data_IF_619569301211
#
_entry.id   IF_619569301211
#
_cell.length_a   1.000
_cell.length_b   1.000
_cell.length_c   1.000
_cell.angle_alpha   90.00
_cell.angle_beta   90.00
_cell.angle_gamma   90.00
#
_symmetry.space_group_name_H-M   'P 1'
#
loop_
_entity.id
_entity.type
_entity.pdbx_description
1 polymer ?
#
# COMPACT_ATOMS: atom_id res chain seq x y z
N UNK A 1 -12.91 12.71 -10.99
CA UNK A 1 -13.11 12.56 -9.57
C UNK A 1 -13.30 13.32 -8.59
N UNK A 2 -12.17 14.44 -8.63
CA UNK A 2 -12.19 14.98 -7.41
C UNK A 2 -12.86 16.08 -7.16
N UNK A 3 -13.58 16.79 -8.36
CA UNK A 3 -14.98 17.61 -8.47
C UNK A 3 -15.76 17.16 -7.80
N UNK A 4 -16.55 15.48 -7.45
CA UNK A 4 -17.27 15.23 -7.01
C UNK A 4 -17.14 14.82 -5.41
N UNK A 5 -15.59 14.45 -4.86
CA UNK A 5 -15.55 14.57 -3.85
C UNK A 5 -16.25 16.42 -2.94
N UNK A 6 -15.76 17.18 -3.70
CA UNK A 6 -16.07 18.29 -3.37
C UNK A 6 -17.79 18.67 -3.26
N UNK A 7 -18.57 18.19 -4.40
CA UNK A 7 -19.90 18.23 -4.53
C UNK A 7 -20.19 17.37 -3.22
N UNK A 8 -20.04 16.10 -3.06
CA UNK A 8 -20.09 15.48 -1.82
C UNK A 8 -20.05 16.09 -0.47
N UNK A 9 -18.85 16.61 -0.42
CA UNK A 9 -18.39 17.57 1.21
C UNK A 9 -19.77 18.71 1.42
N UNK A 10 -19.87 19.66 0.26
CA UNK A 10 -20.97 20.70 0.15
C UNK A 10 -22.19 20.32 0.46
N UNK A 11 -22.48 18.90 -0.40
CA UNK A 11 -24.15 18.13 0.08
C UNK A 11 -24.22 17.88 1.49
N UNK A 12 -23.20 17.17 2.18
CA UNK A 12 -23.59 16.81 3.43
C UNK A 12 -22.71 17.55 4.58
N UNK A 13 -22.13 19.05 4.39
CA UNK A 13 -21.71 19.69 4.93
C UNK A 13 -20.50 19.27 6.28
N UNK A 14 -19.65 18.32 5.04
CA UNK A 14 -18.44 17.71 5.66
C UNK A 14 -17.33 18.82 5.35
N UNK A 15 -16.73 18.29 6.71
CA UNK A 15 -14.99 18.88 6.82
C UNK A 15 -13.85 18.61 5.61
N UNK A 16 -13.32 18.63 4.81
CA UNK A 16 -12.66 18.12 3.85
C UNK A 16 -10.75 18.29 4.47
N UNK A 17 -9.72 17.17 4.53
CA UNK A 17 -8.87 17.32 5.13
C UNK A 17 -7.93 16.67 3.97
N UNK A 18 -6.76 17.70 3.62
CA UNK A 18 -5.85 17.02 2.74
C UNK A 18 -4.50 16.01 3.38
N UNK A 19 -4.53 14.72 2.96
CA UNK A 19 -3.71 13.92 4.21
C UNK A 19 -2.01 13.73 3.78
N UNK A 20 -1.23 13.34 4.64
CA UNK A 20 0.07 13.19 4.18
C UNK A 20 0.21 11.60 3.35
N UNK A 21 -0.89 10.93 3.09
CA UNK A 21 -0.62 10.03 2.17
C UNK A 21 -1.49 10.28 1.18
N UNK A 22 -1.33 11.65 0.76
CA UNK A 22 -2.28 11.93 -0.79
C UNK A 22 -3.81 11.48 -1.00
N UNK A 23 -4.31 11.56 0.53
CA UNK A 23 -5.89 10.93 0.44
C UNK A 23 -6.49 12.29 1.08
N UNK A 24 -8.06 12.36 0.91
CA UNK A 24 -8.80 13.18 1.44
C UNK A 24 -9.90 12.74 2.15
N UNK A 25 -9.57 12.87 3.41
CA UNK A 25 -10.39 13.14 4.55
C UNK A 25 -12.02 13.33 4.60
N UNK A 26 -13.17 12.96 4.34
CA UNK A 26 -14.28 13.55 4.57
C UNK A 26 -14.73 13.76 6.03
N UNK A 27 -14.98 14.42 7.06
CA UNK A 27 -15.36 14.41 8.37
C UNK A 27 -16.60 14.92 8.49
N UNK A 28 -17.47 14.72 9.37
CA UNK A 28 -18.70 15.24 10.47
C UNK A 28 -20.08 13.96 9.70
N UNK A 29 -19.65 13.25 8.49
CA UNK A 29 -20.67 12.02 8.40
C UNK A 29 -21.21 12.05 9.02
N UNK A 30 -22.81 11.44 9.35
CA UNK A 30 -23.32 11.33 9.78
C UNK A 30 -23.53 9.02 9.51
N UNK A 31 -24.31 8.47 10.47
CA UNK A 31 -23.63 7.16 10.58
C UNK A 31 -24.71 6.93 9.13
N UNK A 32 -26.46 7.33 9.51
CA UNK A 32 -27.59 7.36 8.22
C UNK A 32 -27.45 7.93 7.29
N UNK A 33 -26.29 8.22 6.73
CA UNK A 33 -25.79 8.86 5.49
C UNK A 33 -25.01 8.45 4.77
N UNK A 34 -23.96 6.93 5.34
CA UNK A 34 -23.18 6.98 5.17
C UNK A 34 -23.59 6.00 3.55
N UNK A 35 -24.83 5.66 3.63
CA UNK A 35 -25.05 4.87 2.47
C UNK A 35 -25.52 5.39 1.12
N UNK A 36 -25.90 6.91 1.01
CA UNK A 36 -26.02 7.16 0.39
C UNK A 36 -24.26 8.42 -0.62
N UNK A 37 -24.19 8.68 1.35
CA UNK A 37 -22.63 9.00 0.85
C UNK A 37 -21.67 8.08 -0.53
N UNK A 38 -22.08 6.62 0.20
CA UNK A 38 -20.85 5.57 -0.68
C UNK A 38 -21.56 5.13 -2.01
N UNK A 39 -23.45 5.70 -2.16
CA UNK A 39 -23.44 5.18 -3.51
C UNK A 39 -23.54 6.67 -4.40
N UNK A 40 -22.71 8.09 -4.02
CA UNK A 40 -22.58 8.63 -4.96
C UNK A 40 -21.09 8.23 -5.32
N UNK A 41 -20.43 8.16 -4.71
CA UNK A 41 -18.93 7.97 -4.54
C UNK A 41 -19.21 6.35 -5.61
N UNK A 42 -19.60 5.95 -5.24
CA UNK A 42 -19.13 4.37 -6.12
C UNK A 42 -19.88 4.86 -7.32
N UNK A 43 -21.03 5.33 -7.96
CA UNK A 43 -21.20 5.65 -9.25
C UNK A 43 -20.21 6.40 -9.74
N UNK A 44 -19.56 7.54 -9.39
CA UNK A 44 -18.45 8.26 -9.61
C UNK A 44 -17.50 7.49 -9.69
N UNK A 45 -17.36 6.10 -9.58
CA UNK A 45 -16.27 5.06 -9.78
C UNK A 45 -15.01 5.22 -8.86
N UNK A 46 -15.41 5.68 -7.62
CA UNK A 46 -14.66 5.51 -6.57
C UNK A 46 -14.87 4.06 -5.92
N UNK A 47 -13.93 3.65 -4.79
CA UNK A 47 -13.78 2.20 -4.60
C UNK A 47 -13.19 2.60 -2.80
N UNK A 48 -13.91 1.65 -2.29
CA UNK A 48 -13.84 1.79 0.00
C UNK A 48 -12.59 1.67 -0.16
N UNK A 49 -11.74 2.50 0.46
CA UNK A 49 -10.32 1.91 1.21
C UNK A 49 -10.32 1.74 2.48
N UNK A 50 -9.62 1.55 3.59
CA UNK A 50 -9.93 0.65 4.55
C UNK A 50 -9.23 1.64 5.47
N UNK A 51 -9.45 3.02 5.90
CA UNK A 51 -9.13 4.22 7.05
C UNK A 51 -8.40 3.74 7.55
N UNK A 52 -9.27 2.35 8.44
CA UNK A 52 -8.80 2.22 10.18
C UNK A 52 -8.59 0.52 10.12
N UNK A 53 -8.47 -0.13 8.73
CA UNK A 53 -8.53 -1.22 8.93
C UNK A 53 -7.17 -1.90 9.08
N UNK A 54 -6.71 -3.23 9.87
CA UNK A 54 -5.22 -4.23 9.51
C UNK A 54 -4.89 -4.34 8.22
N UNK A 55 -4.42 -3.42 7.06
CA UNK A 55 -4.69 -3.47 5.83
C UNK A 55 -3.71 -2.40 4.86
N UNK A 56 -3.70 -2.57 3.78
CA UNK A 56 -2.99 -1.20 3.28
C UNK A 56 -4.31 0.19 3.67
N UNK A 57 -3.32 0.62 3.61
CA UNK A 57 -3.65 2.30 3.89
C UNK A 57 -3.45 3.24 2.92
N UNK A 58 -2.37 2.98 2.34
CA UNK A 58 -2.23 4.18 1.39
C UNK A 58 -0.77 4.19 0.51
N UNK A 59 -0.90 4.15 -0.93
CA UNK A 59 0.39 3.97 -1.90
C UNK A 59 0.88 5.70 -2.58
N UNK A 60 1.57 5.79 -1.15
CA UNK A 60 2.01 7.60 -1.91
C UNK A 60 3.11 7.62 -3.07
N UNK A 61 3.16 8.04 -3.56
CA UNK A 61 3.43 8.62 -5.01
C UNK A 61 4.05 9.77 -5.17
N UNK A 62 4.97 10.15 -5.83
CA UNK A 62 5.84 11.18 -6.43
C UNK A 62 4.99 11.16 -7.76
N UNK A 63 5.13 12.61 -8.26
CA UNK A 63 4.00 12.90 -9.72
C UNK A 63 5.35 11.95 -11.06
N UNK A 64 6.14 11.42 -10.67
CA UNK A 64 7.19 10.31 -11.74
C UNK A 64 7.55 11.14 -12.49
N UNK A 65 7.96 10.58 -13.81
CA UNK A 65 8.57 10.89 -14.93
C UNK A 65 7.70 11.61 -16.29
N UNK A 66 6.64 11.29 -16.08
CA UNK A 66 4.89 11.91 -16.21
C UNK A 66 5.12 13.80 -16.23
N UNK A 67 5.17 14.13 -14.74
CA UNK A 67 5.28 15.42 -14.53
C UNK A 67 6.31 16.56 -14.16
N UNK A 68 7.69 14.84 -13.97
CA UNK A 68 8.43 16.01 -12.79
C UNK A 68 9.83 15.59 -13.90
N UNK A 69 10.21 16.54 -14.24
CA UNK A 69 11.62 16.60 -15.13
C UNK A 69 12.96 15.71 -14.59
N UNK A 70 12.51 15.40 -13.09
CA UNK A 70 13.65 14.64 -12.88
C UNK A 70 13.11 12.96 -12.63
N UNK A 71 12.20 13.16 -13.03
CA UNK A 71 11.73 11.33 -13.02
C UNK A 71 12.48 10.42 -13.82
N UNK A 72 13.03 9.45 -13.10
CA UNK A 72 13.37 8.03 -13.98
C UNK A 72 12.14 7.48 -14.84
N UNK A 73 11.43 7.19 -13.49
CA UNK A 73 9.83 5.69 -14.18
C UNK A 73 8.93 6.86 -13.38
N UNK A 74 7.56 6.09 -14.12
CA UNK A 74 6.28 6.72 -13.63
C UNK A 74 6.01 5.83 -12.20
N UNK A 75 6.08 6.58 -11.47
CA UNK A 75 5.65 6.39 -10.21
C UNK A 75 4.00 6.14 -9.88
N UNK A 76 3.72 6.82 -10.72
CA UNK A 76 2.13 7.27 -10.47
C UNK A 76 1.44 5.57 -10.93
N UNK A 77 1.81 5.58 -12.06
CA UNK A 77 1.17 4.18 -12.63
C UNK A 77 1.98 2.65 -11.98
N UNK A 78 3.03 2.97 -11.76
CA UNK A 78 3.33 1.94 -10.11
C UNK A 78 2.68 1.80 -9.08
N UNK A 79 2.17 3.04 -8.48
CA UNK A 79 1.61 3.42 -7.15
C UNK A 79 0.19 3.23 -7.60
N UNK A 80 -0.61 3.34 -8.19
CA UNK A 80 -1.64 2.40 -8.81
C UNK A 80 -1.89 1.24 -8.50
N UNK A 81 -1.09 0.74 -9.51
CA UNK A 81 -1.04 -1.08 -10.07
C UNK A 81 -0.83 -1.61 -8.38
N UNK A 82 -0.19 -0.95 -7.31
CA UNK A 82 0.44 -1.48 -5.92
C UNK A 82 -0.84 -1.64 -5.14
N UNK A 83 -2.04 -0.24 -5.32
CA UNK A 83 -2.49 -0.38 -4.75
C UNK A 83 -3.87 -0.92 -5.38
N UNK A 84 -3.88 -1.45 -6.41
CA UNK A 84 -5.22 -2.65 -6.98
C UNK A 84 -4.98 -3.86 -6.64
N UNK A 85 -2.96 -4.15 -6.80
CA UNK A 85 -2.89 -5.88 -6.50
C UNK A 85 -3.18 -5.72 -4.75
N UNK A 86 -2.89 -4.57 -4.07
CA UNK A 86 -2.88 -5.10 -2.32
C UNK A 86 -4.06 -4.67 -1.53
N UNK A 87 -5.35 -3.89 -1.91
CA UNK A 87 -6.43 -3.15 -1.46
C UNK A 87 -6.63 -4.03 -0.74
N UNK A 88 -7.13 -5.50 -1.01
CA UNK A 88 -7.85 -6.81 -0.60
C UNK A 88 -7.16 -7.27 0.60
N UNK A 89 -5.99 -6.81 0.73
CA UNK A 89 -4.79 -7.43 1.89
C UNK A 89 -4.91 -7.37 3.41
N UNK A 90 -5.64 -8.28 3.95
CA UNK A 90 -5.97 -7.92 5.72
C UNK A 90 -4.54 -8.33 6.32
N UNK A 91 -3.93 -7.77 7.03
CA UNK A 91 -2.22 -8.17 7.80
C UNK A 91 -2.55 -7.64 9.30
N UNK A 92 -1.16 -8.38 9.64
CA UNK A 92 -1.03 -8.31 11.36
C UNK A 92 -1.03 -6.61 11.83
N UNK A 93 -0.92 -5.83 11.06
CA UNK A 93 -1.15 -4.27 11.37
C UNK A 93 -0.99 -3.54 10.10
N UNK A 94 -1.81 -2.53 10.13
CA UNK A 94 -1.49 -1.67 8.99
C UNK A 94 -0.49 -1.57 8.35
N UNK A 95 -0.32 -1.19 6.92
CA UNK A 95 0.76 -1.44 6.01
C UNK A 95 0.54 -0.08 5.06
N UNK A 96 1.85 0.82 4.56
CA UNK A 96 1.84 1.91 3.83
C UNK A 96 3.34 1.66 3.22
N UNK A 97 2.71 1.68 1.78
CA UNK A 97 3.32 1.72 0.34
C UNK A 97 4.07 3.07 0.56
N UNK A 98 5.48 3.41 -0.20
CA UNK A 98 5.60 4.87 -0.95
C UNK A 98 6.50 4.29 -2.72
N UNK A 99 6.20 5.09 -3.25
CA UNK A 99 6.61 5.21 -4.35
C UNK A 99 7.63 6.24 -4.97
N UNK A 100 8.95 6.17 -5.27
CA UNK A 100 9.51 7.45 -5.56
C UNK A 100 9.94 7.34 -7.18
N UNK A 101 9.24 8.03 -8.42
CA UNK A 101 10.17 7.92 -9.37
C UNK A 101 11.80 8.25 -9.62
N UNK A 102 12.53 8.43 -8.63
CA UNK A 102 13.50 8.77 -8.83
C UNK A 102 14.31 9.09 -7.14
N UNK A 103 15.84 8.89 -7.16
CA UNK A 103 16.20 8.95 -6.07
C UNK A 103 16.15 10.18 -4.71
N UNK A 104 15.28 11.33 -5.39
CA UNK A 104 14.59 12.53 -4.63
C UNK A 104 13.90 12.30 -3.60
N UNK A 105 13.40 10.88 -3.40
CA UNK A 105 12.47 10.54 -2.31
C UNK A 105 11.36 10.94 -2.18
N UNK A 106 10.94 11.79 -2.81
CA UNK A 106 9.36 12.91 -2.56
C UNK A 106 8.41 12.06 -2.01
N UNK A 107 8.12 10.50 -2.27
CA UNK A 107 7.28 9.74 -2.02
C UNK A 107 7.65 9.54 -0.21
N UNK A 108 8.63 9.63 0.49
CA UNK A 108 8.60 8.91 1.59
C UNK A 108 8.98 7.91 1.81
N UNK A 109 9.35 6.89 0.62
CA UNK A 109 9.54 5.33 0.24
C UNK A 109 10.13 4.77 1.49
N UNK A 110 11.21 5.72 2.03
CA UNK A 110 12.34 4.68 2.91
C UNK A 110 11.69 5.20 4.46
N UNK A 111 10.35 5.32 4.56
CA UNK A 111 9.61 6.06 6.01
C UNK A 111 8.70 4.62 5.38
N UNK A 112 8.26 3.88 4.95
CA UNK A 112 7.13 3.21 4.71
C UNK A 112 7.12 1.53 4.71
N UNK A 113 6.36 0.68 5.30
CA UNK A 113 6.70 -0.45 5.45
C UNK A 113 6.99 -0.77 4.14
N UNK A 114 6.58 -0.44 2.65
CA UNK A 114 7.39 -0.78 1.60
C UNK A 114 7.81 -0.01 0.81
N UNK A 115 8.93 0.46 0.50
CA UNK A 115 9.32 1.80 0.13
C UNK A 115 9.86 1.35 -1.47
N UNK A 116 9.89 1.77 -2.32
CA UNK A 116 9.97 1.92 -3.80
C UNK A 116 10.59 3.08 -4.91
N UNK A 117 11.55 3.09 -5.32
CA UNK A 117 12.27 3.91 -5.61
C UNK A 117 12.92 3.61 -6.51
N UNK A 118 12.63 4.10 -7.98
CA UNK A 118 13.68 4.12 -9.43
C UNK A 118 14.30 4.68 -9.69
N UNK A 119 15.71 3.69 -10.66
CA UNK A 119 16.65 3.91 -10.76
C UNK A 119 16.66 4.11 -12.54
N UNK A 120 17.73 3.82 -12.91
CA UNK A 120 17.88 3.70 -14.44
C UNK A 120 17.61 2.61 -14.96
N UNK A 121 17.81 0.84 -14.09
CA UNK A 121 18.22 0.02 -14.32
C UNK A 121 16.35 -0.93 -13.71
N UNK A 122 16.02 -0.26 -12.99
CA UNK A 122 14.57 -0.63 -12.54
C UNK A 122 14.27 -0.26 -11.38
N UNK A 123 13.85 -1.03 -9.79
CA UNK A 123 13.30 -0.31 -9.23
C UNK A 123 14.21 -1.39 -7.50
N UNK A 124 14.15 0.08 -6.95
CA UNK A 124 14.74 -0.52 -5.50
C UNK A 124 13.74 -0.52 -4.57
N UNK A 125 13.86 -2.11 -4.20
CA UNK A 125 12.76 -2.25 -3.00
C UNK A 125 13.62 -2.43 -1.70
N UNK A 126 12.83 -1.26 -0.86
CA UNK A 126 13.05 -1.17 0.73
C UNK A 126 12.22 -1.38 1.76
N UNK A 127 11.77 -2.45 2.58
CA UNK A 127 11.30 -2.93 3.68
C UNK A 127 11.42 -2.30 5.46
N UNK A 128 10.38 -3.20 6.00
CA UNK A 128 10.34 -2.59 7.29
C UNK A 128 10.57 -1.24 7.61
N UNK A 129 10.21 -0.29 7.37
CA UNK A 129 9.74 1.41 7.72
C UNK A 129 9.07 1.52 8.48
N UNK A 130 9.18 2.90 9.13
CA UNK A 130 7.72 3.25 9.45
C UNK A 130 8.18 4.58 10.10
N UNK A 131 7.06 5.14 10.06
CA UNK A 131 6.86 6.33 10.28
C UNK A 131 5.45 6.58 11.71
N UNK A 132 5.54 7.09 13.00
CA UNK A 132 4.68 6.99 14.38
C UNK A 132 5.42 7.22 15.10
N UNK A 133 5.24 6.74 16.35
CA UNK A 133 5.55 6.91 18.02
C UNK A 133 7.34 6.57 17.96
N UNK A 134 7.98 5.43 17.51
CA UNK A 134 9.32 5.19 17.13
C UNK A 134 9.21 5.28 15.64
N UNK A 135 9.97 5.94 14.98
CA UNK A 135 10.04 6.17 13.45
C UNK A 135 11.46 5.23 13.62
N UNK A 136 11.99 4.83 12.11
CA UNK A 136 12.53 3.47 11.61
C UNK A 136 12.51 4.18 9.69
N UNK A 137 13.86 4.06 9.39
CA UNK A 137 14.04 4.10 8.37
C UNK A 137 14.14 2.43 7.83
N UNK A 138 13.61 2.10 6.23
CA UNK A 138 13.13 0.94 5.05
C UNK A 138 14.76 0.54 5.20
N UNK A 139 15.44 -0.50 5.33
CA UNK A 139 16.02 -1.20 4.57
C UNK A 139 15.80 -1.40 3.01
N UNK A 140 17.14 -1.62 2.57
CA UNK A 140 17.04 -2.01 0.98
C UNK A 140 17.41 -3.58 1.11
N UNK A 141 16.43 -3.91 0.65
CA UNK A 141 16.11 -5.57 0.40
C UNK A 141 16.39 -6.10 -0.86
N UNK A 142 16.40 -5.24 -2.05
CA UNK A 142 16.46 -5.67 -3.32
C UNK A 142 16.69 -4.65 -4.38
N UNK A 143 17.93 -4.26 -5.22
CA UNK A 143 17.86 -3.39 -6.19
C UNK A 143 17.36 -4.16 -7.49
N UNK A 144 17.21 -2.85 -8.44
CA UNK A 144 17.19 -2.99 -10.11
C UNK A 144 16.05 -4.43 -10.36
N UNK A 145 14.93 -4.37 -9.87
CA UNK A 145 13.69 -4.85 -9.86
C UNK A 145 13.17 -4.54 -10.98
N UNK A 146 12.85 -5.26 -12.17
CA UNK A 146 11.88 -4.92 -12.84
C UNK A 146 10.50 -5.50 -12.42
N UNK A 147 9.37 -4.98 -12.87
CA UNK A 147 7.91 -4.93 -12.62
C UNK A 147 7.20 -6.59 -11.73
N UNK A 148 7.88 -7.52 -12.58
CA UNK A 148 7.31 -8.71 -12.27
C UNK A 148 8.06 -9.26 -11.09
N UNK A 149 9.41 -9.31 -11.22
CA UNK A 149 10.20 -9.32 -9.67
C UNK A 149 9.92 -8.28 -8.91
N UNK A 150 9.74 -7.13 -9.16
CA UNK A 150 9.27 -6.68 -7.79
C UNK A 150 8.01 -6.95 -7.25
N UNK A 151 6.74 -7.17 -8.13
CA UNK A 151 5.56 -7.53 -7.59
C UNK A 151 5.30 -9.40 -6.87
N UNK A 152 6.26 -10.27 -7.45
CA UNK A 152 6.55 -11.13 -6.41
C UNK A 152 7.77 -11.10 -5.42
N UNK A 153 8.52 -10.29 -5.20
CA UNK A 153 9.46 -10.05 -4.42
C UNK A 153 8.18 -9.28 -2.90
N UNK A 154 7.34 -8.69 -3.27
CA UNK A 154 6.38 -7.57 -2.37
C UNK A 154 5.68 -8.73 -1.57
N UNK A 155 4.71 -9.72 -2.84
CA UNK A 155 4.12 -10.93 -2.86
C UNK A 155 4.12 -11.94 -1.48
N UNK A 156 5.49 -12.20 -2.00
CA UNK A 156 6.46 -13.32 -0.58
C UNK A 156 6.72 -12.74 0.46
N UNK A 157 7.13 -11.44 0.37
CA UNK A 157 7.35 -10.39 1.90
C UNK A 157 6.35 -10.20 2.51
N UNK A 158 5.03 -9.40 2.18
CA UNK A 158 3.84 -9.50 2.77
C UNK A 158 3.16 -10.51 3.32
N UNK A 159 2.82 -11.64 2.40
CA UNK A 159 2.78 -13.10 2.65
C UNK A 159 3.31 -13.78 3.97
N UNK A 160 4.85 -13.79 3.82
CA UNK A 160 5.22 -14.53 4.93
C UNK A 160 5.56 -13.26 6.20
N UNK A 161 5.30 -11.85 6.31
CA UNK A 161 5.02 -11.26 6.99
C UNK A 161 3.53 -11.41 8.01
N UNK A 162 2.43 -11.87 6.87
CA UNK A 162 1.44 -12.06 7.63
C UNK A 162 1.18 -13.62 8.12
N UNK A 163 2.01 -14.29 7.53
CA UNK A 163 1.98 -16.05 8.24
C UNK A 163 2.65 -15.89 10.03
N UNK A 164 3.66 -14.88 9.57
CA UNK A 164 4.79 -14.88 10.66
C UNK A 164 5.12 -13.78 11.82
N UNK A 165 4.15 -12.99 11.62
CA UNK A 165 4.08 -11.53 12.55
C UNK A 165 2.88 -11.93 13.38
N UNK A 166 3.01 -11.28 14.89
CA UNK A 166 2.21 -11.07 15.63
C UNK A 166 1.10 -10.58 15.24
N UNK A 167 -0.15 -10.49 16.06
CA UNK A 167 -1.16 -9.45 16.01
C UNK A 167 -1.20 -8.12 16.59
N UNK A 168 -1.36 -7.61 15.37
CA UNK A 168 -0.92 -5.81 16.46
C UNK A 168 0.68 -5.31 15.64
N UNK A 169 1.56 -6.63 15.54
CA UNK A 169 2.95 -6.32 14.92
C UNK A 169 3.01 -5.38 14.15
N UNK A 170 4.20 -4.78 13.90
CA UNK A 170 4.46 -3.67 12.26
C UNK A 170 5.49 -4.39 12.14
N UNK A 171 5.79 -4.65 10.75
CA UNK A 171 6.93 -5.17 10.02
C UNK A 171 7.93 -4.37 10.37
N UNK A 172 8.21 -3.62 11.26
CA UNK A 172 10.17 -3.09 12.00
C UNK A 172 9.92 -4.09 12.75
N UNK A 173 8.72 -3.86 14.09
CA UNK A 173 9.12 -4.82 14.96
C UNK A 173 9.12 -6.35 14.70
N UNK A 174 8.46 -6.73 13.77
CA UNK A 174 8.32 -8.04 13.37
C UNK A 174 10.04 -8.40 12.88
N UNK A 175 10.52 -7.60 12.02
CA UNK A 175 11.46 -7.77 11.43
C UNK A 175 12.97 -7.69 12.06
N UNK A 176 12.61 -6.92 13.66
CA UNK A 176 13.66 -6.87 15.10
C UNK A 176 13.63 -8.29 16.11
N UNK A 177 12.50 -8.49 15.65
CA UNK A 177 12.38 -10.29 16.51
C UNK A 177 12.97 -11.26 15.32
N UNK A 178 12.99 -11.05 14.47
CA UNK A 178 13.42 -12.30 13.23
C UNK A 178 14.61 -12.66 13.71
N UNK A 179 14.85 -13.96 14.04
CA UNK A 179 16.49 -14.46 14.32
C UNK A 179 17.37 -14.77 12.99
N UNK A 180 18.31 -14.12 12.39
CA UNK A 180 18.77 -13.72 11.34
C UNK A 180 18.51 -12.26 10.84
N UNK A 181 17.41 -11.88 11.13
CA UNK A 181 16.90 -10.17 10.71
C UNK A 181 16.83 -10.27 9.45
N UNK A 182 17.09 -9.45 8.52
CA UNK A 182 17.01 -9.38 7.32
C UNK A 182 17.91 -9.77 6.30
N UNK A 183 18.77 -10.75 6.85
CA UNK A 183 19.52 -11.45 5.92
C UNK A 183 18.94 -13.18 5.74
N UNK A 184 18.25 -13.31 7.12
CA UNK A 184 17.13 -14.74 6.56
C UNK A 184 15.78 -14.03 6.12
N UNK A 185 15.30 -12.89 5.80
CA UNK A 185 14.35 -12.56 5.03
C UNK A 185 14.74 -12.86 3.85
N UNK A 186 16.34 -12.09 3.15
CA UNK A 186 16.24 -12.29 2.12
C UNK A 186 16.74 -13.74 1.28
N UNK A 187 16.80 -14.35 2.56
CA UNK A 187 17.39 -16.15 2.35
C UNK A 187 15.14 -16.34 2.21
N UNK A 188 14.96 -16.32 2.50
CA UNK A 188 13.58 -16.91 2.31
C UNK A 188 12.91 -16.25 1.11
N UNK A 189 12.82 -15.04 0.59
CA UNK A 189 12.41 -14.34 -0.18
C UNK A 189 12.76 -14.63 -1.46
N UNK A 190 14.27 -14.07 -1.16
CA UNK A 190 14.67 -13.88 -2.47
C UNK A 190 15.37 -15.23 -3.22
N UNK A 191 15.94 -16.58 -2.00
CA UNK A 191 16.35 -17.39 -2.61
C UNK A 191 15.68 -18.24 -2.38
N UNK A 192 14.35 -18.66 -1.49
CA UNK A 192 13.72 -19.61 -1.13
C UNK A 192 14.34 -20.68 -0.48
N UNK A 193 15.01 -20.33 0.37
CA UNK A 193 15.65 -21.43 1.40
C UNK A 193 14.72 -22.36 2.13
N UNK A 194 13.12 -21.61 1.97
CA UNK A 194 12.60 -22.54 2.88
C UNK A 194 11.47 -23.53 1.53
N UNK A 195 11.39 -23.19 0.24
CA UNK A 195 10.75 -23.88 -0.76
C UNK A 195 9.16 -23.28 -0.56
N UNK A 196 8.78 -22.01 -0.01
CA UNK A 196 7.46 -21.90 0.18
C UNK A 196 7.33 -20.38 -0.92
N UNK A 197 7.86 -20.15 -1.69
CA UNK A 197 7.75 -19.17 -2.66
C UNK A 197 6.63 -18.88 -3.54
N UNK A 198 6.42 -20.21 -4.16
CA UNK A 198 5.26 -20.47 -5.31
C UNK A 198 3.98 -20.47 -4.38
N UNK A 199 3.86 -20.83 -3.50
CA UNK A 199 2.76 -20.76 -1.98
C UNK A 199 2.28 -19.54 -1.67
N UNK A 200 3.42 -18.70 -1.18
CA UNK A 200 3.14 -17.35 -0.92
C UNK A 200 2.57 -16.92 -2.25
N UNK A 201 3.19 -16.84 -3.41
CA UNK A 201 2.20 -15.97 -4.55
C UNK A 201 1.08 -16.28 -4.98
N UNK A 202 0.43 -17.53 -5.00
CA UNK A 202 -0.64 -18.19 -5.04
C UNK A 202 -1.79 -17.61 -4.13
N UNK A 203 -1.34 -17.49 -2.29
CA UNK A 203 -2.14 -16.84 -1.62
C UNK A 203 -2.10 -15.28 -1.70
N UNK A 204 -1.14 -14.69 -2.23
CA UNK A 204 -1.71 -13.33 -2.47
C UNK A 204 -2.35 -13.25 -4.05
N UNK A 205 -2.04 -13.70 -5.25
CA UNK A 205 -2.99 -14.17 -6.31
C UNK A 205 -4.91 -14.12 -5.53
N UNK A 206 -4.91 -15.13 -4.72
CA UNK A 206 -6.33 -15.56 -4.34
C UNK A 206 -6.74 -14.60 -3.34
N UNK A 207 -6.08 -13.73 -3.03
CA UNK A 207 -6.27 -11.94 -2.46
C UNK A 207 -6.96 -11.34 -3.65
N UNK A 208 -5.93 -10.59 -4.82
CA UNK A 208 -6.30 -10.40 -5.29
C UNK A 208 -7.54 -10.52 -6.25
N UNK A 209 -7.67 -11.56 -6.95
CA UNK A 209 -8.89 -12.38 -7.19
C UNK A 209 -9.80 -12.75 -6.67
N UNK A 210 -10.14 -12.30 -5.21
CA UNK A 210 -11.09 -12.29 -4.51
C UNK A 210 -11.46 -11.00 -4.03
N UNK A 211 -10.70 -10.00 -4.31
CA UNK A 211 -11.42 -8.74 -3.99
C UNK A 211 -12.72 -8.13 -4.06
N UNK A 212 -13.19 -7.58 -3.29
CA UNK A 212 -14.42 -7.36 -3.16
C UNK A 212 -14.78 -6.12 -2.36
N UNK A 213 -15.59 -4.71 -3.07
CA UNK A 213 -15.55 -3.83 -2.70
C UNK A 213 -17.28 -3.29 -1.51
N UNK A 214 -16.41 -3.38 -0.29
CA UNK A 214 -17.28 -3.85 1.16
C UNK A 214 -18.55 -2.53 1.01
N UNK A 215 -18.33 -1.52 0.69
CA UNK A 215 -19.64 -0.94 0.08
C UNK A 215 -20.43 -0.75 -0.66
N UNK A 216 -19.64 -1.66 -2.18
CA UNK A 216 -20.77 -2.19 -3.03
C UNK A 216 -21.41 -3.11 -3.29
N UNK A 217 -20.92 -4.13 -2.02
CA UNK A 217 -21.78 -5.34 -1.35
C UNK A 217 -22.71 -4.52 -0.41
N UNK A 218 -22.53 -3.59 0.65
CA UNK A 218 -23.45 -3.14 1.45
C UNK A 218 -24.60 -2.84 0.96
N UNK A 219 -24.23 -1.99 0.06
CA UNK A 219 -25.36 -1.24 -1.43
C UNK A 219 -25.90 -2.16 -1.48
N UNK A 220 -25.22 -3.02 -2.44
CA UNK A 220 -26.17 -4.00 -2.90
C UNK A 220 -27.25 -5.38 -2.59
N UNK A 221 -26.57 -5.76 -1.47
CA UNK A 221 -27.70 -6.75 -0.61
C UNK A 221 -27.37 -6.29 0.84
N UNK A 222 -28.05 -4.93 1.36
CA UNK A 222 -28.46 -4.69 2.03
C UNK A 222 -28.37 -5.02 3.65
#
# INVERSE_FOLDING_TARGET
>A
KLVVLGQVAQKYQLYTKITGGQRIDLFGARLEDLPAIWGELIEAGFETGHAYGKSLRTVKSCVGSTWCRYGVQDSVGMAIQLENRYKGLRAPHKIKFGVSGCTRECAEAQSKDIGIIATENGWNLYVCGNGGMRPRHAELFATDLDDEQLYRTIDRFLMFYVRTADRLQRTSVWRENLEGGLDYLKEVILEDSLGINDELERQMQHVVDSYQCEWANAISDP
#
